data_IF_744079693238
#
_entry.id   IF_744079693238
#
_cell.length_a   1.000
_cell.length_b   1.000
_cell.length_c   1.000
_cell.angle_alpha   90.00
_cell.angle_beta   90.00
_cell.angle_gamma   90.00
#
_symmetry.space_group_name_H-M   'P 1'
#
loop_
_entity.id
_entity.type
_entity.pdbx_description
1 polymer ?
#
# COMPACT_ATOMS: atom_id res chain seq x y z
N UNK A 1 -19.55 7.62 18.61
CA UNK A 1 -18.44 7.19 17.47
C UNK A 1 -17.25 7.20 18.60
N UNK A 2 -16.67 6.08 18.02
CA UNK A 2 -15.20 5.17 18.85
C UNK A 2 -13.95 5.98 17.93
N UNK A 3 -13.55 7.06 17.96
CA UNK A 3 -12.41 7.92 17.73
C UNK A 3 -11.32 6.52 17.50
N UNK A 4 -11.06 6.42 16.24
CA UNK A 4 -9.89 5.48 16.00
C UNK A 4 -8.68 5.77 14.88
N UNK A 5 -7.72 6.04 14.99
CA UNK A 5 -6.56 6.72 14.32
C UNK A 5 -5.53 5.71 14.29
N UNK A 6 -4.30 6.23 13.22
CA UNK A 6 -3.25 4.82 13.49
C UNK A 6 -2.15 6.12 12.23
N UNK A 7 -0.84 5.59 13.17
CA UNK A 7 0.40 5.77 12.63
C UNK A 7 0.75 4.69 11.29
N UNK A 8 1.10 5.18 10.14
CA UNK A 8 1.01 4.09 9.38
C UNK A 8 2.78 4.09 8.19
N UNK A 9 4.02 3.65 8.96
CA UNK A 9 4.91 3.95 8.96
C UNK A 9 5.61 3.11 7.56
N UNK A 10 6.09 3.32 6.61
CA UNK A 10 7.08 1.96 6.24
C UNK A 10 8.63 2.28 6.42
N UNK A 11 8.80 0.74 6.98
CA UNK A 11 10.06 0.58 7.70
C UNK A 11 11.48 0.86 6.36
N UNK A 12 11.66 1.93 5.62
CA UNK A 12 12.32 2.21 4.30
C UNK A 12 13.45 3.41 5.00
N UNK A 13 14.12 3.38 6.04
CA UNK A 13 14.78 4.30 6.51
C UNK A 13 14.35 4.89 8.03
N UNK A 14 14.89 5.94 8.34
CA UNK A 14 14.97 6.35 10.06
C UNK A 14 13.58 7.37 9.70
N UNK A 15 13.21 7.32 11.36
CA UNK A 15 11.89 8.24 11.32
C UNK A 15 12.41 9.40 11.11
N UNK A 16 11.80 10.37 10.23
CA UNK A 16 12.27 11.79 10.00
C UNK A 16 10.92 12.66 10.64
N UNK A 17 11.21 14.17 10.84
CA UNK A 17 10.58 14.74 11.53
C UNK A 17 8.85 14.80 11.09
N UNK A 18 8.44 14.66 9.80
CA UNK A 18 7.51 14.75 9.26
C UNK A 18 6.76 13.82 9.75
N UNK A 19 7.12 12.25 10.18
CA UNK A 19 6.64 11.19 10.38
C UNK A 19 6.12 11.21 11.45
N UNK A 20 7.58 11.16 12.73
CA UNK A 20 6.87 11.33 14.02
C UNK A 20 5.93 13.10 14.20
N UNK A 21 5.73 14.00 13.45
CA UNK A 21 4.71 14.97 13.83
C UNK A 21 3.45 14.03 13.52
N UNK A 22 2.84 13.32 12.39
CA UNK A 22 2.29 12.77 12.11
C UNK A 22 1.59 11.75 13.03
N UNK A 23 2.59 10.84 13.71
CA UNK A 23 2.09 10.63 14.59
C UNK A 23 2.06 11.15 15.78
N UNK A 24 2.25 12.14 16.30
CA UNK A 24 2.03 13.07 17.42
C UNK A 24 0.40 13.35 17.48
N UNK A 25 0.24 14.27 16.37
CA UNK A 25 -1.53 14.42 15.49
C UNK A 25 -1.96 13.46 16.30
N UNK A 26 -1.93 12.30 15.30
CA UNK A 26 -2.61 11.31 15.87
C UNK A 26 -2.72 11.12 17.02
N UNK A 27 -1.68 10.60 17.75
CA UNK A 27 -2.19 9.90 19.49
C UNK A 27 -2.26 11.08 20.17
N UNK A 28 -2.42 12.44 20.06
CA UNK A 28 -2.81 13.57 21.30
C UNK A 28 -4.82 13.18 20.71
N UNK A 29 -4.78 13.58 19.65
CA UNK A 29 -6.25 13.27 18.93
C UNK A 29 -7.00 12.15 19.47
N UNK A 30 -6.10 11.23 19.46
CA UNK A 30 -6.85 10.04 19.81
C UNK A 30 -7.00 10.20 21.38
N UNK A 31 -6.43 10.95 22.31
CA UNK A 31 -5.72 11.17 23.80
C UNK A 31 -7.28 11.90 23.99
N UNK A 32 -7.78 12.95 23.10
CA UNK A 32 -8.33 14.31 23.49
C UNK A 32 -9.48 13.87 23.40
N UNK A 33 -9.68 12.76 22.18
CA UNK A 33 -11.19 11.83 22.05
C UNK A 33 -11.76 10.82 23.04
N UNK A 34 -10.55 10.55 23.99
CA UNK A 34 -10.70 9.06 24.24
C UNK A 34 -10.61 7.68 23.64
N UNK A 35 -9.96 8.18 22.41
CA UNK A 35 -10.02 7.21 21.57
C UNK A 35 -8.87 6.09 21.19
N UNK A 36 -8.63 5.30 19.75
CA UNK A 36 -7.86 4.32 20.05
C UNK A 36 -6.83 5.03 18.82
N UNK A 37 -5.21 4.63 19.42
CA UNK A 37 -4.32 5.29 18.81
C UNK A 37 -3.28 3.80 18.05
N UNK A 38 -3.63 3.29 16.80
CA UNK A 38 -3.10 2.15 15.95
C UNK A 38 -1.79 2.17 15.60
N UNK A 39 -0.88 1.31 15.77
CA UNK A 39 0.20 1.62 14.95
C UNK A 39 0.34 0.38 13.55
N UNK A 40 0.63 0.58 12.62
CA UNK A 40 0.53 -0.61 11.43
C UNK A 40 1.95 -0.56 10.61
N UNK A 41 2.35 -1.49 10.47
CA UNK A 41 3.80 -1.38 9.62
C UNK A 41 3.58 -1.70 8.03
N UNK A 42 4.05 -0.67 7.40
CA UNK A 42 4.06 -1.14 5.91
C UNK A 42 4.83 -1.33 5.19
N UNK A 43 4.86 -2.53 5.37
CA UNK A 43 6.07 -3.39 4.91
C UNK A 43 6.27 -4.28 3.77
N UNK A 44 4.89 -3.59 2.45
CA UNK A 44 4.67 -4.33 1.39
C UNK A 44 5.88 -4.18 0.77
N UNK A 45 6.77 -3.66 0.36
CA UNK A 45 8.15 -3.08 -0.23
C UNK A 45 8.95 -3.43 0.40
N UNK A 46 9.21 -5.06 0.20
CA UNK A 46 10.39 -6.05 0.66
C UNK A 46 11.81 -5.52 0.49
N UNK A 47 12.03 -5.32 -0.89
CA UNK A 47 13.52 -4.71 -0.98
C UNK A 47 13.61 -3.31 -0.81
N UNK A 48 13.22 -2.55 -0.12
CA UNK A 48 13.16 -1.01 0.61
C UNK A 48 12.91 -1.25 2.06
N UNK A 49 12.49 -2.18 2.71
CA UNK A 49 12.12 -2.39 4.00
C UNK A 49 13.15 -2.94 4.54
N UNK A 50 14.21 -2.68 5.78
CA UNK A 50 14.88 -3.30 6.69
C UNK A 50 14.58 -3.21 8.14
N UNK A 51 15.03 -4.60 8.51
CA UNK A 51 14.78 -4.68 10.02
C UNK A 51 15.22 -3.17 11.19
N UNK A 52 16.22 -2.86 10.42
CA UNK A 52 17.09 -1.04 11.41
C UNK A 52 16.00 -0.43 10.91
N UNK A 53 15.41 -0.71 10.26
CA UNK A 53 14.25 0.54 10.19
C UNK A 53 13.05 0.39 10.18
N UNK A 54 12.66 -0.85 10.66
CA UNK A 54 11.59 -1.29 11.67
C UNK A 54 12.31 -0.59 13.54
N UNK A 55 12.67 -1.24 13.83
CA UNK A 55 13.44 -1.06 14.65
C UNK A 55 13.49 0.33 15.53
N UNK A 56 13.91 0.68 14.48
CA UNK A 56 14.07 2.77 14.59
C UNK A 56 13.13 3.25 14.84
N UNK A 57 11.81 2.99 14.37
CA UNK A 57 10.26 3.03 14.31
C UNK A 57 9.99 2.47 16.00
N UNK A 58 10.43 1.61 16.41
CA UNK A 58 9.98 1.28 18.10
C UNK A 58 10.98 2.04 18.83
N UNK A 59 11.85 2.58 18.95
CA UNK A 59 13.08 3.05 19.48
C UNK A 59 12.94 4.51 19.82
N UNK A 60 12.56 5.15 18.70
CA UNK A 60 11.69 6.75 18.20
C UNK A 60 11.10 6.94 19.21
N UNK A 61 9.48 5.89 19.16
CA UNK A 61 8.56 5.95 19.77
C UNK A 61 8.20 5.71 21.15
N UNK A 62 9.46 4.73 21.67
CA UNK A 62 9.98 4.62 23.06
C UNK A 62 10.52 5.69 23.76
N UNK A 63 11.28 6.18 22.85
CA UNK A 63 11.70 7.14 23.53
C UNK A 63 11.32 8.55 23.78
N UNK A 64 9.95 8.90 22.78
CA UNK A 64 9.20 10.04 22.83
C UNK A 64 7.79 9.97 23.81
N UNK A 65 8.07 8.48 24.50
CA UNK A 65 6.78 8.05 25.31
C UNK A 65 5.46 7.77 24.67
N UNK A 66 5.62 6.99 23.51
CA UNK A 66 4.36 6.93 22.50
C UNK A 66 3.84 5.66 22.82
N UNK A 67 3.00 5.48 23.33
CA UNK A 67 2.50 4.02 23.60
C UNK A 67 1.05 3.63 22.01
N UNK A 68 0.63 2.86 21.42
CA UNK A 68 0.01 2.77 20.84
C UNK A 68 -1.35 1.57 21.66
N UNK A 69 -2.46 1.34 21.41
CA UNK A 69 -3.75 0.74 21.78
C UNK A 69 -3.51 -0.32 21.26
N UNK A 70 -3.17 -0.75 19.73
CA UNK A 70 -3.47 -1.76 19.22
C UNK A 70 -1.68 -1.68 18.10
N UNK A 71 -1.17 -2.89 17.93
CA UNK A 71 -0.05 -2.72 17.08
C UNK A 71 0.47 -4.11 16.94
N UNK A 72 1.40 -4.18 16.35
CA UNK A 72 2.48 -5.95 16.08
C UNK A 72 3.05 -6.04 17.78
N UNK A 73 3.14 -5.59 18.29
CA UNK A 73 3.64 -5.93 19.75
C UNK A 73 2.80 -6.24 20.74
N UNK A 74 1.66 -5.71 21.00
CA UNK A 74 0.88 -5.54 21.61
C UNK A 74 -1.11 -5.88 21.34
N UNK A 75 -0.48 -6.23 19.74
CA UNK A 75 -2.03 -6.86 19.25
C UNK A 75 -3.82 -6.21 19.34
N UNK A 76 -4.44 -6.94 19.20
CA UNK A 76 -5.74 -6.46 18.91
C UNK A 76 -6.42 -6.95 18.51
N UNK A 77 -7.75 -6.44 18.02
CA UNK A 77 -8.79 -7.38 17.12
C UNK A 77 -8.77 -7.11 15.99
N UNK A 78 -8.07 -6.40 15.05
CA UNK A 78 -7.74 -6.33 13.98
C UNK A 78 -6.70 -6.76 13.13
N UNK A 79 -5.60 -7.18 13.95
CA UNK A 79 -4.56 -7.94 13.58
C UNK A 79 -4.47 -8.82 12.64
N UNK A 80 -3.29 -9.41 12.05
CA UNK A 80 -2.12 -9.05 12.29
C UNK A 80 -2.11 -7.36 12.31
N UNK A 81 -0.80 -6.53 12.75
CA UNK A 81 -1.06 -5.20 12.03
C UNK A 81 0.64 -4.94 11.18
N UNK A 82 1.34 -5.98 10.58
CA UNK A 82 2.33 -5.88 10.09
C UNK A 82 1.59 -6.63 8.21
N UNK A 83 1.76 -5.64 7.55
CA UNK A 83 1.01 -5.72 6.13
C UNK A 83 1.60 -6.82 5.33
N UNK A 84 3.05 -7.45 5.66
CA UNK A 84 3.32 -8.48 4.86
C UNK A 84 2.86 -9.88 5.39
N UNK A 85 2.20 -9.58 6.72
CA UNK A 85 1.56 -10.94 6.86
C UNK A 85 -0.03 -11.09 6.50
N UNK A 86 -0.36 -10.02 5.64
CA UNK A 86 -1.89 -9.78 5.38
C UNK A 86 -2.31 -9.92 3.84
N UNK A 87 -1.31 -10.75 3.44
CA UNK A 87 -1.24 -10.98 1.90
C UNK A 87 -2.41 -11.45 1.26
N UNK A 88 -3.39 -12.93 2.39
CA UNK A 88 -3.92 -13.53 1.97
C UNK A 88 -5.22 -12.79 1.88
N UNK A 89 -5.62 -11.77 2.78
CA UNK A 89 -6.69 -10.72 2.71
C UNK A 89 -6.81 -9.70 1.83
N UNK A 90 -5.34 -9.21 1.31
CA UNK A 90 -5.41 -8.45 -0.11
C UNK A 90 -5.65 -9.09 -1.35
N UNK A 91 -5.16 -10.18 -1.12
CA UNK A 91 -5.38 -11.41 -2.70
C UNK A 91 -6.93 -11.61 -2.30
N UNK A 92 -7.49 -11.71 -1.35
CA UNK A 92 -9.56 -11.67 -1.41
C UNK A 92 -9.62 -10.71 -1.81
N UNK A 93 -9.41 -9.37 -1.46
CA UNK A 93 -10.15 -8.27 -2.12
C UNK A 93 -9.41 -7.81 -3.27
N UNK A 94 -9.00 -7.91 -3.77
CA UNK A 94 -8.15 -7.91 -5.13
C UNK A 94 -8.97 -8.69 -6.23
N UNK A 95 -9.57 -9.81 -5.54
CA UNK A 95 -9.90 -11.15 -6.32
C UNK A 95 -11.42 -10.65 -6.69
N UNK A 96 -12.07 -9.65 -5.48
CA UNK A 96 -13.12 -9.31 -5.39
C UNK A 96 -13.65 -7.97 -6.56
N UNK A 97 -12.15 -7.43 -6.53
CA UNK A 97 -12.31 -6.26 -7.57
C UNK A 97 -12.45 -6.66 -8.87
N UNK A 98 -11.76 -7.70 -9.31
CA UNK A 98 -11.61 -8.50 -10.43
C UNK A 98 -12.75 -8.92 -10.78
N UNK A 99 -13.82 -10.15 -10.00
CA UNK A 99 -14.56 -10.40 -10.16
C UNK A 99 -16.01 -9.05 -10.14
N UNK A 100 -16.34 -8.12 -9.95
CA UNK A 100 -17.10 -7.29 -9.83
C UNK A 100 -16.48 -6.22 -10.94
N UNK A 101 -15.78 -6.20 -11.86
CA UNK A 101 -15.26 -5.78 -12.69
C UNK A 101 -14.40 -4.57 -12.59
N UNK A 102 -14.68 -4.02 -11.00
CA UNK A 102 -13.44 -2.74 -10.98
C UNK A 102 -12.05 -2.67 -10.66
N UNK A 103 -11.53 -3.97 -11.47
CA UNK A 103 -9.53 -3.55 -11.47
C UNK A 103 -10.28 -4.72 -12.74
N UNK A 104 -8.67 -4.97 -13.17
CA UNK A 104 -8.06 -5.95 -14.49
C UNK A 104 -7.03 -5.87 -14.27
N UNK A 105 -6.65 -7.38 -15.14
CA UNK A 105 -5.22 -8.36 -14.95
C UNK A 105 -4.59 -6.70 -16.29
N UNK A 106 -3.28 -7.26 -15.79
CA UNK A 106 -2.37 -6.00 -17.05
C UNK A 106 -1.04 -6.65 -17.08
N UNK A 107 -0.66 -7.24 -18.20
CA UNK A 107 0.17 -8.08 -18.76
C UNK A 107 1.70 -7.32 -19.69
N UNK A 108 0.87 -6.06 -19.16
CA UNK A 108 2.28 -4.97 -19.69
C UNK A 108 3.81 -4.99 -18.73
N UNK A 109 4.67 -5.36 -20.12
CA UNK A 109 6.45 -5.79 -19.14
C UNK A 109 6.45 -4.34 -18.79
N UNK A 110 7.70 -4.23 -17.67
CA UNK A 110 8.46 -2.74 -17.17
C UNK A 110 9.26 -2.58 -18.30
N UNK A 111 9.69 -3.34 -19.90
CA UNK A 111 10.49 -2.04 -20.91
C UNK A 111 9.25 -1.34 -21.41
N UNK A 112 7.90 -1.85 -21.82
CA UNK A 112 6.97 -1.17 -22.46
C UNK A 112 6.48 0.15 -21.49
N UNK A 113 6.25 -0.14 -20.37
CA UNK A 113 6.27 0.82 -19.08
C UNK A 113 6.76 1.82 -19.07
N UNK A 114 8.38 1.54 -19.42
CA UNK A 114 9.66 2.84 -19.73
C UNK A 114 9.42 3.07 -20.94
N UNK A 115 9.21 2.89 -22.19
CA UNK A 115 9.09 3.64 -23.50
C UNK A 115 7.87 4.57 -23.43
N UNK A 116 6.60 3.80 -22.51
CA UNK A 116 5.62 4.63 -22.96
C UNK A 116 5.59 5.93 -21.80
N UNK A 117 6.29 6.11 -20.96
CA UNK A 117 6.93 6.90 -19.91
C UNK A 117 7.62 8.21 -20.84
N UNK A 118 8.33 8.05 -21.71
CA UNK A 118 9.54 8.48 -22.37
C UNK A 118 8.72 9.09 -23.49
N UNK A 119 7.73 8.18 -23.77
CA UNK A 119 7.41 9.00 -25.12
C UNK A 119 5.82 9.81 -24.34
N UNK A 120 5.75 9.96 -23.66
CA UNK A 120 4.78 10.36 -23.08
C UNK A 120 5.42 11.75 -22.69
N UNK A 121 6.83 11.84 -21.80
CA UNK A 121 7.47 13.23 -21.83
C UNK A 121 8.01 13.85 -22.87
N UNK A 122 8.35 12.93 -23.98
CA UNK A 122 8.90 13.75 -24.98
C UNK A 122 7.73 14.64 -25.60
N UNK A 123 6.38 14.12 -26.08
CA UNK A 123 5.27 14.93 -25.98
C UNK A 123 4.52 15.86 -24.96
N UNK A 124 5.05 15.75 -24.05
CA UNK A 124 4.34 16.68 -22.72
C UNK A 124 3.18 16.31 -22.64
N UNK A 125 3.20 15.01 -22.59
CA UNK A 125 1.13 14.36 -22.11
C UNK A 125 1.56 13.99 -20.63
N UNK A 126 0.44 14.10 -20.48
CA UNK A 126 0.03 13.89 -18.92
C UNK A 126 0.87 11.88 -18.39
N UNK A 127 1.86 12.08 -17.65
CA UNK A 127 2.26 10.70 -17.19
C UNK A 127 1.62 9.76 -16.77
N UNK A 128 1.34 8.51 -16.84
CA UNK A 128 0.64 7.67 -16.45
C UNK A 128 0.33 6.32 -17.62
N UNK A 129 -0.19 5.14 -16.62
CA UNK A 129 -0.76 4.30 -17.46
C UNK A 129 -1.36 4.11 -18.79
N UNK A 130 -1.27 3.81 -19.57
CA UNK A 130 -2.40 4.47 -20.83
C UNK A 130 -3.42 3.17 -20.96
N UNK A 131 -3.85 2.39 -20.12
CA UNK A 131 -4.84 1.74 -19.91
C UNK A 131 -5.16 0.38 -20.77
N UNK A 132 -3.75 0.13 -21.29
CA UNK A 132 -3.77 -0.60 -22.49
C UNK A 132 -4.31 -2.23 -22.44
N UNK A 133 -4.47 -2.80 -21.03
CA UNK A 133 -5.05 -4.19 -20.77
C UNK A 133 -6.01 -3.80 -20.00
N UNK A 134 -6.82 -2.56 -20.32
CA UNK A 134 -8.37 -2.66 -19.84
C UNK A 134 -9.38 -2.74 -19.90
N UNK A 135 -9.33 -3.15 -21.47
CA UNK A 135 -10.55 -3.49 -22.02
C UNK A 135 -10.04 -4.73 -23.32
N UNK A 136 -8.99 -5.95 -22.98
CA UNK A 136 -9.04 -6.72 -23.43
C UNK A 136 -10.04 -7.34 -23.43
N UNK A 137 -10.05 -7.74 -25.10
CA UNK A 137 -11.04 -9.26 -25.47
C UNK A 137 -10.73 -10.63 -25.19
N UNK A 138 -12.12 -11.09 -24.54
CA UNK A 138 -11.41 -12.31 -23.44
C UNK A 138 -10.55 -13.57 -24.11
N UNK A 139 -10.64 -13.54 -25.41
CA UNK A 139 -9.91 -14.24 -26.37
C UNK A 139 -8.34 -13.83 -26.17
N UNK A 140 -8.13 -12.46 -26.41
CA UNK A 140 -6.53 -11.77 -26.03
C UNK A 140 -6.38 -12.39 -24.28
N UNK A 141 -6.97 -11.93 -23.83
CA UNK A 141 -6.70 -12.27 -22.19
C UNK A 141 -6.30 -13.66 -22.37
N UNK A 142 -6.65 -14.35 -22.45
CA UNK A 142 -6.74 -15.57 -22.59
C UNK A 142 -5.47 -16.46 -23.26
N UNK A 143 -4.87 -15.67 -24.10
CA UNK A 143 -3.63 -16.04 -25.00
C UNK A 143 -2.74 -15.21 -24.23
N UNK A 144 -2.97 -14.01 -23.74
CA UNK A 144 -2.00 -13.38 -22.37
C UNK A 144 -1.32 -13.93 -21.30
N UNK A 145 -2.77 -14.64 -20.65
CA UNK A 145 -2.64 -15.59 -19.70
C UNK A 145 -2.01 -16.76 -19.73
N UNK A 146 -2.19 -17.44 -21.24
CA UNK A 146 -1.18 -18.32 -21.42
C UNK A 146 0.25 -18.23 -21.86
N UNK A 147 0.83 -17.15 -22.03
CA UNK A 147 1.76 -16.63 -22.87
C UNK A 147 2.59 -15.78 -21.60
N UNK A 148 2.17 -15.06 -20.85
CA UNK A 148 2.41 -14.63 -19.91
C UNK A 148 2.50 -15.14 -17.85
N UNK A 149 3.71 -15.81 -17.84
CA UNK A 149 3.81 -16.09 -16.69
C UNK A 149 3.22 -15.50 -15.23
N UNK A 150 3.71 -13.85 -15.69
CA UNK A 150 3.08 -13.21 -14.82
C UNK A 150 2.35 -11.93 -14.92
N UNK A 151 1.42 -11.34 -14.23
CA UNK A 151 0.56 -10.39 -14.51
C UNK A 151 0.35 -9.21 -13.12
N UNK A 152 0.17 -7.73 -13.32
CA UNK A 152 -0.72 -7.49 -11.91
C UNK A 152 -2.11 -6.92 -12.32
N UNK A 153 -2.48 -6.61 -10.85
CA UNK A 153 -4.00 -6.57 -10.94
C UNK A 153 -4.28 -4.83 -11.00
N UNK A 154 -4.82 -4.23 -11.71
CA UNK A 154 -4.66 -2.31 -11.45
C UNK A 154 -6.18 -2.24 -11.75
N UNK A 155 -6.43 -1.42 -10.77
CA UNK A 155 -7.61 -0.79 -10.01
C UNK A 155 -8.38 0.08 -11.58
N UNK A 156 -9.71 -0.06 -12.07
CA UNK A 156 -10.12 0.40 -12.96
C UNK A 156 -10.71 1.44 -12.63
N UNK A 157 -10.18 2.72 -12.66
CA UNK A 157 -10.29 4.84 -12.89
C UNK A 157 -11.64 4.87 -13.50
N UNK A 158 -12.55 5.59 -13.17
CA UNK A 158 -13.32 6.01 -14.24
C UNK A 158 -12.41 6.75 -15.11
N UNK A 159 -13.28 7.01 -16.24
CA UNK A 159 -12.94 8.00 -16.95
C UNK A 159 -13.76 9.57 -17.15
N UNK A 160 -14.73 9.39 -16.62
CA UNK A 160 -15.38 9.93 -16.23
C UNK A 160 -16.28 10.53 -14.67
#
# INVERSE_FOLDING_TARGET
>A
MNVRVRYAPSPTGKQHIGGVRTALFNYFFARSQGGKFILRIEDTDRERSTPESLQDIYDTFSWLGIHWDEGPDNGGPFGPYVQSERFELYRKYADELLRSGHAYRCYCTPERLASLREEQAAKKLPQGYDRHCRDLAEAERQARERESETFVIRFKIPLE
#
